data_IF_085487090395
#
_entry.id   IF_085487090395
#
_cell.length_a   1.000
_cell.length_b   1.000
_cell.length_c   1.000
_cell.angle_alpha   90.00
_cell.angle_beta   90.00
_cell.angle_gamma   90.00
#
_symmetry.space_group_name_H-M   'P 1'
#
loop_
_entity.id
_entity.type
_entity.pdbx_description
1 polymer ?
#
# COMPACT_ATOMS: atom_id res chain seq x y z
N UNK A 1 -15.16 14.96 17.96
CA UNK A 1 -15.62 13.48 17.69
C UNK A 1 -16.66 13.10 18.02
N UNK A 2 -17.79 12.72 17.39
CA UNK A 2 -19.26 12.37 18.21
C UNK A 2 -19.74 11.43 18.44
N UNK A 3 -19.31 11.16 19.69
CA UNK A 3 -19.73 10.01 20.29
C UNK A 3 -21.26 9.69 20.30
N UNK A 4 -21.48 8.34 21.02
CA UNK A 4 -23.32 8.48 21.51
C UNK A 4 -23.48 9.34 22.22
N UNK A 5 -24.82 9.59 22.12
CA UNK A 5 -25.28 10.59 23.13
C UNK A 5 -24.90 9.67 24.82
N UNK A 6 -25.46 10.71 25.60
CA UNK A 6 -25.16 10.70 26.95
C UNK A 6 -25.82 9.83 27.51
N UNK A 7 -25.96 8.45 28.09
CA UNK A 7 -26.50 7.37 28.83
C UNK A 7 -26.47 6.37 27.64
N UNK A 8 -25.85 6.36 26.44
CA UNK A 8 -26.18 5.35 25.29
C UNK A 8 -24.67 4.88 25.04
N UNK A 9 -24.70 3.38 24.82
CA UNK A 9 -23.52 3.18 24.90
C UNK A 9 -22.83 2.16 23.12
N UNK A 10 -21.79 2.25 22.52
CA UNK A 10 -21.60 1.80 21.08
C UNK A 10 -21.10 0.40 21.53
N UNK A 11 -21.98 -0.09 19.91
CA UNK A 11 -22.36 -1.28 20.01
C UNK A 11 -21.56 -1.63 18.56
N UNK A 12 -21.35 -2.68 17.85
CA UNK A 12 -20.96 -3.45 16.76
C UNK A 12 -20.95 -4.40 16.33
N UNK A 13 -22.12 -4.36 15.91
CA UNK A 13 -22.91 -6.04 15.81
C UNK A 13 -22.55 -6.39 13.67
N UNK A 14 -22.27 -7.94 14.13
CA UNK A 14 -21.43 -8.63 13.04
C UNK A 14 -22.84 -9.83 12.65
N UNK A 15 -23.60 -9.66 11.63
CA UNK A 15 -24.42 -10.54 10.75
C UNK A 15 -24.10 -10.96 9.65
N UNK A 16 -23.86 -12.59 9.69
CA UNK A 16 -23.79 -13.50 8.42
C UNK A 16 -24.56 -13.35 7.81
N UNK A 17 -25.15 -12.65 6.72
CA UNK A 17 -26.59 -13.01 5.83
C UNK A 17 -25.82 -13.26 4.56
N UNK A 18 -26.18 -14.23 4.02
CA UNK A 18 -26.13 -14.59 2.26
C UNK A 18 -24.52 -14.38 1.87
N UNK A 19 -23.22 -14.97 2.30
CA UNK A 19 -22.04 -14.54 2.73
C UNK A 19 -21.39 -13.61 2.76
N UNK A 20 -22.39 -12.55 2.97
CA UNK A 20 -21.82 -11.05 3.17
C UNK A 20 -21.74 -10.93 4.61
N UNK A 21 -20.49 -10.69 5.28
CA UNK A 21 -20.56 -9.67 6.66
C UNK A 21 -20.93 -8.44 6.93
N UNK A 22 -22.42 -7.83 7.35
CA UNK A 22 -22.19 -6.74 7.40
C UNK A 22 -21.88 -5.90 9.02
N UNK A 23 -21.30 -5.11 8.85
CA UNK A 23 -20.64 -4.64 10.32
C UNK A 23 -21.37 -3.19 10.26
N UNK A 24 -22.51 -3.03 11.27
CA UNK A 24 -23.13 -1.94 11.75
C UNK A 24 -22.68 -1.83 12.98
N UNK A 25 -22.68 0.03 12.96
CA UNK A 25 -21.91 0.68 14.40
C UNK A 25 -23.60 1.39 14.81
N UNK A 26 -23.68 1.44 15.94
CA UNK A 26 -25.03 1.58 16.63
C UNK A 26 -24.79 1.85 18.41
N UNK A 27 -25.36 3.16 18.28
CA UNK A 27 -25.51 3.06 20.10
C UNK A 27 -26.48 2.57 20.51
N UNK A 28 -26.56 2.05 21.86
CA UNK A 28 -27.68 1.55 22.64
C UNK A 28 -28.12 2.22 23.67
N UNK A 29 -29.24 2.38 24.24
CA UNK A 29 -29.37 3.02 25.54
C UNK A 29 -29.33 2.28 26.76
N UNK A 30 -28.55 2.37 27.57
CA UNK A 30 -28.71 1.84 28.96
C UNK A 30 -30.18 1.83 29.83
N UNK A 31 -31.11 3.15 29.57
CA UNK A 31 -31.79 3.18 30.15
C UNK A 31 -33.50 2.43 29.91
N UNK A 32 -33.64 2.34 28.56
CA UNK A 32 -34.56 1.91 27.84
C UNK A 32 -34.38 0.38 26.95
N UNK A 33 -34.88 -0.68 27.37
CA UNK A 33 -34.13 -1.84 26.83
C UNK A 33 -34.93 -2.01 25.48
N UNK A 34 -34.06 -2.27 24.56
CA UNK A 34 -34.14 -2.55 23.31
C UNK A 34 -33.94 -1.08 22.46
N UNK A 35 -33.93 -0.26 22.23
CA UNK A 35 -33.63 1.06 22.09
C UNK A 35 -32.10 1.19 21.25
N UNK A 36 -32.47 1.15 20.37
CA UNK A 36 -31.18 1.33 19.33
C UNK A 36 -31.15 2.80 18.29
N UNK A 37 -30.02 3.54 17.95
CA UNK A 37 -30.28 4.16 16.68
C UNK A 37 -28.35 3.75 16.29
N UNK A 38 -28.37 4.64 15.37
CA UNK A 38 -27.67 4.74 14.25
C UNK A 38 -26.12 5.67 15.35
N UNK A 39 -24.95 5.55 15.02
CA UNK A 39 -23.74 6.18 15.39
C UNK A 39 -24.13 7.70 14.85
N UNK A 40 -23.64 8.73 14.99
CA UNK A 40 -23.48 10.00 13.95
C UNK A 40 -22.60 9.73 13.18
N UNK A 41 -23.63 9.89 11.62
CA UNK A 41 -22.93 9.79 10.43
C UNK A 41 -23.43 7.94 9.55
N UNK A 42 -24.32 7.97 10.38
CA UNK A 42 -25.22 6.02 10.06
C UNK A 42 -26.23 6.73 9.71
N UNK A 43 -27.11 5.83 8.58
CA UNK A 43 -28.30 5.81 8.49
C UNK A 43 -28.80 4.72 8.76
N UNK A 44 -30.33 4.39 9.20
CA UNK A 44 -30.98 3.48 9.63
C UNK A 44 -31.21 2.68 8.27
N UNK A 45 -31.18 1.16 8.58
CA UNK A 45 -31.75 0.21 7.10
C UNK A 45 -32.66 -0.34 7.38
N UNK A 46 -33.41 -0.59 6.59
CA UNK A 46 -35.23 -1.12 6.29
C UNK A 46 -34.85 -2.56 7.52
N UNK A 47 -33.62 -3.41 7.97
CA UNK A 47 -33.71 -4.41 8.79
C UNK A 47 -32.82 -4.13 10.01
N UNK A 48 -33.41 -4.47 11.42
CA UNK A 48 -33.12 -4.44 12.61
C UNK A 48 -32.33 -4.73 12.70
N UNK A 49 -31.14 -4.53 13.24
CA UNK A 49 -30.31 -3.44 13.67
C UNK A 49 -29.67 -2.87 12.94
N UNK A 50 -29.42 -2.53 11.94
CA UNK A 50 -28.06 -2.16 10.61
C UNK A 50 -28.18 -0.92 10.41
N UNK A 51 -27.31 -0.36 10.13
CA UNK A 51 -26.92 0.87 9.62
C UNK A 51 -26.01 1.06 8.53
N UNK A 52 -25.87 1.52 7.97
CA UNK A 52 -25.26 2.49 6.66
C UNK A 52 -24.81 3.74 6.77
N UNK A 53 -23.11 4.15 6.64
CA UNK A 53 -22.74 5.55 6.49
C UNK A 53 -23.44 6.30 5.70
N UNK A 54 -24.55 7.68 5.74
CA UNK A 54 -24.88 8.12 5.18
C UNK A 54 -23.74 8.68 3.95
N UNK A 55 -23.61 8.15 2.52
CA UNK A 55 -22.78 9.19 1.66
C UNK A 55 -23.72 10.80 1.82
N UNK A 56 -22.54 11.57 2.26
CA UNK A 56 -23.01 13.01 1.58
C UNK A 56 -23.46 13.25 0.75
N UNK A 57 -24.39 13.25 0.58
CA UNK A 57 -25.46 13.49 -0.44
C UNK A 57 -24.83 14.73 -1.25
N UNK A 58 -24.33 14.15 -2.58
CA UNK A 58 -23.78 14.99 -3.62
C UNK A 58 -24.97 16.04 -4.32
N UNK A 59 -24.71 17.25 -3.06
CA UNK A 59 -25.23 18.39 -3.64
C UNK A 59 -23.76 18.24 -5.07
N UNK A 60 -24.76 18.58 -6.06
CA UNK A 60 -24.20 19.18 -7.80
C UNK A 60 -23.34 19.97 -7.77
N UNK A 61 -21.83 20.16 -7.28
CA UNK A 61 -21.29 21.19 -7.65
C UNK A 61 -20.51 21.19 -8.83
N UNK A 62 -21.13 20.90 -9.79
CA UNK A 62 -20.59 21.23 -11.05
C UNK A 62 -18.95 22.24 -10.87
N UNK A 63 -17.95 21.41 -11.66
CA UNK A 63 -16.27 22.71 -11.67
C UNK A 63 -15.65 22.46 -10.57
N UNK A 64 -15.30 20.53 -10.03
CA UNK A 64 -14.24 20.23 -9.58
C UNK A 64 -13.74 18.92 -10.43
N UNK A 65 -12.43 19.27 -11.00
CA UNK A 65 -11.76 18.50 -11.82
C UNK A 65 -11.81 16.87 -10.98
N UNK A 66 -12.25 16.04 -11.01
CA UNK A 66 -12.51 14.54 -10.19
C UNK A 66 -11.24 14.05 -10.49
N UNK A 67 -9.85 14.14 -10.14
CA UNK A 67 -8.74 13.01 -10.07
C UNK A 67 -9.50 11.43 -10.03
N UNK A 68 -9.63 10.99 -10.72
CA UNK A 68 -9.77 9.77 -10.96
C UNK A 68 -8.74 9.29 -10.50
N UNK A 69 -9.54 8.01 -9.68
CA UNK A 69 -8.09 7.03 -8.96
C UNK A 69 -7.48 6.28 -10.10
N UNK A 70 -6.50 6.19 -10.16
CA UNK A 70 -5.53 4.88 -10.78
C UNK A 70 -6.20 3.87 -11.04
N UNK A 71 -7.05 3.83 -12.52
CA UNK A 71 -7.36 2.74 -13.48
C UNK A 71 -7.29 1.11 -12.56
N UNK A 72 -6.15 0.63 -12.73
CA UNK A 72 -5.96 -0.54 -12.16
C UNK A 72 -5.27 -0.54 -10.76
N UNK A 73 -5.14 0.59 -9.95
CA UNK A 73 -5.00 0.53 -8.35
C UNK A 73 -5.87 -1.05 -7.45
N UNK A 74 -4.90 -1.54 -6.82
CA UNK A 74 -5.48 -2.41 -5.54
C UNK A 74 -5.95 -1.82 -4.65
N UNK A 75 -7.63 -2.04 -5.01
CA UNK A 75 -9.15 -1.60 -4.62
C UNK A 75 -9.69 -2.47 -4.80
N UNK A 76 -10.02 -2.77 -2.84
CA UNK A 76 -11.66 -3.59 -2.65
C UNK A 76 -12.38 -2.14 -2.15
N UNK A 77 -13.59 -2.89 -3.21
CA UNK A 77 -14.64 -1.92 -2.53
C UNK A 77 -15.68 -3.06 -1.44
N UNK A 78 -15.24 -3.98 -1.53
CA UNK A 78 -16.46 -5.01 -0.81
C UNK A 78 -15.82 -4.99 0.48
N UNK A 79 -14.53 -5.07 0.79
CA UNK A 79 -13.49 -5.39 2.31
C UNK A 79 -13.03 -3.83 2.49
N UNK A 80 -13.44 -2.78 1.61
CA UNK A 80 -12.80 -1.26 1.54
C UNK A 80 -11.27 -1.48 2.43
N UNK A 81 -10.63 -1.86 1.11
CA UNK A 81 -9.09 -1.90 1.34
C UNK A 81 -8.23 -1.57 0.11
N UNK A 82 -7.49 -1.11 0.77
CA UNK A 82 -6.61 -0.10 -0.35
C UNK A 82 -4.95 -0.42 -0.39
N UNK A 83 -4.42 -1.35 -1.38
CA UNK A 83 -2.91 -1.75 -1.17
C UNK A 83 -2.02 -1.19 -1.93
N UNK A 84 -1.22 -0.40 -1.30
CA UNK A 84 -0.50 0.41 -1.95
C UNK A 84 0.71 -0.60 -2.44
N UNK A 85 1.55 -0.85 -3.61
CA UNK A 85 2.16 -1.51 -4.15
C UNK A 85 3.48 -1.07 -4.29
N UNK A 86 4.25 -1.22 -3.14
CA UNK A 86 5.60 -1.29 -2.99
C UNK A 86 6.54 -1.56 -4.30
N UNK A 87 7.25 -1.66 -5.21
CA UNK A 87 7.87 -2.47 -6.22
C UNK A 87 8.73 -2.96 -5.35
N UNK A 88 9.03 -4.25 -5.79
CA UNK A 88 9.83 -5.32 -5.19
C UNK A 88 9.86 -5.58 -3.95
N UNK A 89 8.57 -5.48 -3.35
CA UNK A 89 8.50 -5.44 -1.29
C UNK A 89 7.56 -6.82 -1.84
N UNK A 90 7.66 -8.01 -2.79
CA UNK A 90 6.39 -8.98 -2.70
C UNK A 90 4.88 -8.56 -2.80
N UNK A 91 4.61 -7.65 -3.29
CA UNK A 91 3.18 -6.82 -3.21
C UNK A 91 2.32 -7.99 -4.00
N UNK A 92 3.21 -8.29 -5.14
CA UNK A 92 2.14 -9.50 -6.58
C UNK A 92 1.66 -10.57 -5.87
N UNK A 93 1.93 -10.62 -4.39
CA UNK A 93 1.12 -12.10 -3.99
C UNK A 93 -0.22 -11.81 -3.18
N UNK A 94 0.05 -10.31 -2.39
CA UNK A 94 -0.71 -9.54 -1.85
C UNK A 94 -1.85 -9.20 -3.06
N UNK A 95 -1.47 -8.47 -4.01
CA UNK A 95 -2.31 -8.40 -5.10
C UNK A 95 -2.82 -9.14 -5.96
N UNK A 96 -2.45 -10.06 -6.29
CA UNK A 96 -3.13 -11.72 -7.12
C UNK A 96 -4.12 -12.37 -6.24
N UNK A 97 -4.08 -12.11 -5.14
CA UNK A 97 -4.81 -12.80 -4.37
C UNK A 97 -6.28 -12.38 -4.04
N UNK A 98 -7.61 -13.17 -3.43
CA UNK A 98 -8.50 -13.21 -2.91
C UNK A 98 -9.28 -12.12 -2.86
N UNK A 99 -7.99 -10.89 -1.92
CA UNK A 99 -8.61 -9.55 -1.25
C UNK A 99 -8.85 -8.57 -2.46
N UNK A 100 -8.78 -8.99 -3.75
CA UNK A 100 -9.34 -7.59 -5.30
C UNK A 100 -9.71 -8.41 -6.09
N UNK A 101 -10.37 -10.26 -5.53
CA UNK A 101 -11.46 -10.17 -7.05
C UNK A 101 -12.01 -9.24 -7.74
N UNK A 102 -13.24 -8.59 -6.37
CA UNK A 102 -13.97 -7.50 -7.00
C UNK A 102 -13.69 -6.22 -7.80
N UNK A 103 -12.39 -6.05 -7.31
CA UNK A 103 -11.55 -5.06 -8.35
C UNK A 103 -11.74 -5.70 -10.14
N UNK A 104 -11.18 -6.97 -9.79
CA UNK A 104 -10.51 -7.61 -11.04
C UNK A 104 -12.30 -7.58 -11.84
N UNK A 105 -12.99 -8.08 -11.32
CA UNK A 105 -14.27 -8.43 -11.79
C UNK A 105 -14.82 -7.32 -12.39
N UNK A 106 -14.78 -5.79 -11.58
CA UNK A 106 -15.26 -4.70 -12.00
C UNK A 106 -14.18 -4.43 -12.99
N UNK A 107 -12.98 -5.14 -13.49
CA UNK A 107 -11.77 -4.17 -14.63
C UNK A 107 -12.37 -5.60 -15.66
N UNK A 108 -13.38 -6.73 -15.69
CA UNK A 108 -13.40 -7.53 -16.30
C UNK A 108 -12.40 -8.22 -16.81
N UNK A 109 -11.31 -9.07 -15.72
CA UNK A 109 -10.43 -9.88 -15.20
C UNK A 109 -8.76 -9.25 -15.25
N UNK A 110 -8.58 -7.76 -16.27
CA UNK A 110 -7.50 -7.13 -16.36
C UNK A 110 -7.07 -7.39 -14.91
N UNK A 111 -5.54 -7.84 -15.39
CA UNK A 111 -4.37 -7.38 -13.91
C UNK A 111 -4.92 -6.14 -13.48
N UNK A 112 -4.53 -6.30 -11.98
CA UNK A 112 -4.47 -5.05 -11.28
C UNK A 112 -3.07 -4.56 -10.91
N UNK A 113 -2.42 -3.14 -11.12
CA UNK A 113 -1.15 -3.12 -10.72
C UNK A 113 -1.00 -1.44 -10.27
N UNK A 114 0.25 -1.29 -11.45
CA UNK A 114 1.03 0.35 -10.58
C UNK A 114 1.57 0.06 -9.58
N UNK A 115 2.53 1.23 -9.77
CA UNK A 115 3.55 1.53 -8.26
C UNK A 115 2.99 3.19 -8.08
N UNK A 116 1.84 3.55 -7.74
CA UNK A 116 1.34 4.28 -7.05
C UNK A 116 1.56 4.65 -6.01
N UNK A 117 2.07 6.26 -5.76
CA UNK A 117 2.03 7.02 -4.79
C UNK A 117 0.75 7.18 -4.03
N UNK A 118 0.69 7.41 -2.45
CA UNK A 118 -0.70 7.91 -1.61
C UNK A 118 -1.05 9.49 -2.16
N UNK A 119 -0.26 9.92 -2.68
CA UNK A 119 -0.26 11.38 -3.39
C UNK A 119 -1.30 11.78 -4.71
N UNK A 120 -1.22 10.15 -5.18
CA UNK A 120 -1.69 9.72 -6.65
C UNK A 120 -3.39 9.93 -6.37
N UNK A 121 -4.07 9.13 -5.42
CA UNK A 121 -5.36 9.21 -4.73
C UNK A 121 -6.23 10.61 -4.91
N UNK A 122 -7.34 10.08 -4.83
CA UNK A 122 -7.64 11.42 -4.57
C UNK A 122 -8.33 11.37 -3.00
N UNK A 123 -8.29 12.74 -2.07
CA UNK A 123 -8.28 12.55 -0.84
C UNK A 123 -9.02 12.14 -0.05
N UNK A 124 -11.09 12.03 -0.45
CA UNK A 124 -11.73 11.19 0.16
C UNK A 124 -11.75 10.27 -0.18
N UNK A 125 -11.54 9.83 -1.25
CA UNK A 125 -11.21 8.13 -1.97
C UNK A 125 -10.44 7.64 -0.78
N UNK A 126 -9.13 8.05 -0.89
CA UNK A 126 -8.21 7.29 -0.32
C UNK A 126 -8.52 6.97 1.15
N UNK A 127 -8.91 8.24 2.63
CA UNK A 127 -9.66 8.06 3.76
C UNK A 127 -10.91 6.82 3.74
N UNK A 128 -11.18 6.77 2.64
CA UNK A 128 -12.68 6.14 2.68
C UNK A 128 -12.25 4.58 2.77
N UNK A 129 -11.09 3.64 2.41
CA UNK A 129 -10.30 2.62 2.97
C UNK A 129 -9.71 2.63 4.01
N UNK A 130 -9.36 1.16 4.61
CA UNK A 130 -7.97 0.83 5.05
C UNK A 130 -6.51 0.35 4.54
N UNK A 131 -5.89 1.42 4.68
CA UNK A 131 -4.84 1.41 3.42
C UNK A 131 -3.44 0.86 4.02
N UNK A 132 -3.29 -0.46 3.08
CA UNK A 132 -1.92 -1.00 3.38
C UNK A 132 -0.57 -0.98 2.43
N UNK A 133 0.61 -1.45 2.61
CA UNK A 133 1.47 -1.97 2.09
C UNK A 133 2.32 -2.83 2.60
N UNK A 134 3.14 -3.74 1.75
CA UNK A 134 4.21 -4.58 2.47
C UNK A 134 5.83 -3.84 1.98
N UNK A 135 6.25 -3.62 2.35
CA UNK A 135 7.73 -3.15 2.82
C UNK A 135 8.61 -4.24 2.75
N UNK A 136 10.15 -4.10 2.41
CA UNK A 136 10.89 -4.57 2.27
C UNK A 136 12.46 -3.95 2.64
N UNK A 137 13.02 -4.93 3.44
CA UNK A 137 14.54 -4.13 3.98
C UNK A 137 15.05 -3.32 2.43
N UNK A 138 15.46 -2.04 2.64
CA UNK A 138 15.65 -1.12 1.89
C UNK A 138 17.37 -1.67 0.51
N UNK A 139 18.20 -2.34 1.04
CA UNK A 139 19.05 -2.92 0.58
C UNK A 139 18.69 -4.50 -0.23
N UNK A 140 18.23 -5.24 0.38
CA UNK A 140 17.13 -6.40 -0.17
C UNK A 140 16.42 -6.39 -1.64
N UNK A 141 16.05 -4.89 -0.98
CA UNK A 141 14.77 -4.56 -2.32
C UNK A 141 15.26 -4.02 -3.11
N UNK A 142 16.91 -3.13 -3.21
CA UNK A 142 17.49 -3.04 -4.38
C UNK A 142 18.18 -4.11 -4.97
N UNK A 143 18.55 -4.83 -4.27
CA UNK A 143 19.33 -6.37 -5.40
C UNK A 143 18.34 -7.11 -5.95
N UNK A 144 16.50 -6.86 -5.22
CA UNK A 144 15.97 -7.22 -5.99
C UNK A 144 15.31 -6.39 -7.65
N UNK A 145 15.35 -5.18 -7.41
CA UNK A 145 15.35 -4.47 -8.76
C UNK A 145 16.24 -4.68 -9.31
N UNK A 146 17.54 -4.49 -9.36
CA UNK A 146 19.31 -5.20 -10.25
C UNK A 146 18.84 -6.34 -10.67
N UNK A 147 18.42 -7.62 -9.77
CA UNK A 147 18.22 -8.45 -10.41
C UNK A 147 16.97 -8.81 -11.59
N UNK A 148 15.92 -8.36 -11.18
CA UNK A 148 14.85 -7.82 -12.04
C UNK A 148 14.96 -7.31 -13.42
N UNK A 149 16.04 -6.19 -13.14
CA UNK A 149 16.18 -6.01 -15.14
C UNK A 149 17.70 -6.35 -14.99
N UNK A 150 18.25 -7.32 -14.86
CA UNK A 150 18.96 -8.20 -15.49
C UNK A 150 18.44 -9.39 -15.76
N UNK A 151 17.76 -9.96 -15.76
CA UNK A 151 16.33 -10.82 -16.24
C UNK A 151 15.83 -10.47 -17.71
N UNK A 152 15.81 -9.26 -17.83
CA UNK A 152 14.87 -8.28 -18.67
C UNK A 152 13.41 -9.19 -18.16
N UNK A 153 12.97 -9.12 -16.98
CA UNK A 153 11.50 -9.10 -16.20
C UNK A 153 10.86 -7.98 -16.38
N UNK A 154 9.57 -8.15 -16.71
CA UNK A 154 8.38 -6.97 -16.68
C UNK A 154 8.31 -6.52 -17.79
N UNK A 155 7.71 -5.45 -18.35
CA UNK A 155 6.90 -4.94 -19.59
C UNK A 155 7.94 -4.69 -20.36
N UNK A 156 7.55 -3.99 -21.68
CA UNK A 156 8.54 -3.85 -22.37
C UNK A 156 9.28 -2.15 -22.11
N UNK A 157 8.57 -1.36 -21.41
CA UNK A 157 9.42 -0.23 -21.04
C UNK A 157 10.32 -0.76 -19.80
N UNK A 158 10.10 -1.18 -18.91
CA UNK A 158 11.28 -2.16 -18.16
C UNK A 158 12.27 -2.71 -18.90
N UNK A 159 11.99 -3.15 -20.05
CA UNK A 159 13.16 -4.04 -20.86
C UNK A 159 14.07 -2.81 -22.25
N UNK A 160 13.27 -2.16 -22.55
CA UNK A 160 14.01 -0.85 -22.80
C UNK A 160 14.63 0.01 -21.98
N UNK A 161 14.32 0.19 -20.57
CA UNK A 161 15.20 0.97 -19.34
C UNK A 161 16.63 0.34 -19.22
N UNK A 162 16.67 -1.08 -19.28
CA UNK A 162 17.32 -2.00 -18.88
C UNK A 162 18.26 -1.94 -19.98
N UNK A 163 17.79 -2.21 -21.42
CA UNK A 163 18.55 -2.12 -22.53
C UNK A 163 19.01 -0.64 -22.63
N UNK A 164 18.95 0.31 -22.33
CA UNK A 164 19.24 1.83 -21.88
C UNK A 164 20.12 1.99 -21.04
N UNK A 165 20.07 1.58 -19.60
CA UNK A 165 20.87 2.08 -18.13
C UNK A 165 21.98 0.87 -18.13
N UNK A 166 21.87 -0.28 -18.87
CA UNK A 166 22.38 -1.79 -18.32
C UNK A 166 23.24 -2.05 -19.68
N UNK A 167 24.81 -2.69 -18.90
CA UNK A 167 25.44 -3.48 -19.88
C UNK A 167 25.83 -4.57 -19.24
N UNK A 168 26.60 -5.60 -20.38
CA UNK A 168 26.85 -6.99 -19.38
C UNK A 168 27.48 -6.76 -18.35
N UNK A 169 28.21 -5.68 -17.87
CA UNK A 169 28.74 -5.73 -16.11
C UNK A 169 27.75 -5.62 -15.16
N UNK A 170 26.97 -4.30 -15.63
CA UNK A 170 26.18 -4.35 -14.47
C UNK A 170 25.29 -5.21 -14.31
N UNK A 171 24.77 -5.64 -15.74
CA UNK A 171 23.63 -6.78 -15.54
C UNK A 171 24.49 -7.80 -14.64
N UNK A 172 25.68 -8.59 -14.62
CA UNK A 172 26.19 -9.57 -13.73
C UNK A 172 26.66 -9.11 -12.79
N UNK A 173 26.95 -7.94 -12.57
CA UNK A 173 27.71 -7.43 -11.21
C UNK A 173 26.55 -6.35 -10.31
N UNK A 174 26.07 -6.71 -9.47
CA UNK A 174 25.25 -5.97 -8.11
C UNK A 174 26.03 -4.66 -8.05
N UNK A 175 27.21 -4.45 -7.49
CA UNK A 175 28.15 -3.69 -7.55
C UNK A 175 28.49 -2.80 -9.10
N UNK A 176 28.63 -3.38 -10.21
CA UNK A 176 28.64 -2.64 -11.33
C UNK A 176 27.36 -1.87 -11.29
N UNK A 177 26.14 -2.17 -10.98
CA UNK A 177 24.83 -1.97 -11.22
C UNK A 177 24.69 -0.64 -10.30
N UNK A 178 25.23 -0.69 -9.13
CA UNK A 178 25.23 0.89 -8.20
C UNK A 178 26.43 1.75 -8.65
N UNK A 179 27.44 1.17 -9.28
CA UNK A 179 28.74 2.05 -9.32
C UNK A 179 28.40 2.79 -11.04
N UNK A 180 27.93 1.89 -12.07
CA UNK A 180 27.73 2.37 -13.07
C UNK A 180 26.61 2.87 -13.44
N UNK A 181 25.65 2.30 -13.04
CA UNK A 181 23.93 2.50 -13.00
C UNK A 181 23.58 3.88 -12.05
N UNK A 182 23.71 3.53 -11.00
CA UNK A 182 23.16 4.49 -10.38
C UNK A 182 24.16 5.61 -9.35
N UNK A 183 25.30 5.92 -10.11
CA UNK A 183 25.90 6.79 -9.43
C UNK A 183 25.30 8.31 -9.21
N UNK A 184 25.69 9.22 -8.42
CA UNK A 184 25.13 10.65 -8.37
C UNK A 184 25.83 11.56 -9.46
N UNK A 185 24.93 12.29 -10.36
CA UNK A 185 25.39 13.34 -11.19
C UNK A 185 24.85 11.93 -12.50
N UNK A 186 24.78 10.99 -12.76
CA UNK A 186 24.32 9.71 -13.75
C UNK A 186 23.28 10.70 -13.94
N UNK A 187 23.08 9.32 -15.26
CA UNK A 187 22.15 9.65 -16.26
C UNK A 187 20.58 8.63 -15.98
N UNK A 188 20.98 8.34 -14.85
CA UNK A 188 19.58 7.45 -14.47
C UNK A 188 19.51 8.08 -13.00
N UNK A 189 17.85 8.99 -13.06
CA UNK A 189 17.38 9.28 -11.82
C UNK A 189 16.41 8.51 -11.16
N UNK A 190 17.07 7.76 -9.97
CA UNK A 190 16.35 6.58 -9.33
C UNK A 190 14.71 7.74 -8.64
N UNK A 191 14.64 8.27 -8.50
CA UNK A 191 13.64 9.12 -7.85
C UNK A 191 12.20 8.86 -9.40
N UNK A 192 12.80 9.18 -10.39
CA UNK A 192 11.87 9.24 -11.07
C UNK A 192 11.11 7.52 -12.28
N UNK A 193 12.60 6.61 -11.53
CA UNK A 193 11.86 5.41 -12.15
C UNK A 193 11.09 4.46 -11.40
N UNK A 194 10.50 4.18 -11.43
CA UNK A 194 9.38 3.53 -10.74
C UNK A 194 10.02 2.21 -9.68
N UNK A 195 10.70 1.24 -9.86
CA UNK A 195 11.31 0.77 -9.23
C UNK A 195 12.49 0.69 -8.24
N UNK A 196 12.87 1.63 -8.62
CA UNK A 196 14.00 2.62 -8.10
C UNK A 196 13.79 3.32 -6.84
N UNK A 197 12.32 4.12 -7.18
CA UNK A 197 11.84 4.80 -6.48
C UNK A 197 11.57 4.31 -4.95
N UNK A 198 11.62 5.32 -3.63
CA UNK A 198 11.94 5.20 -2.47
C UNK A 198 10.56 4.54 -1.87
N UNK A 199 10.83 3.84 -0.99
CA UNK A 199 9.54 3.10 -0.09
C UNK A 199 9.07 4.94 0.62
N UNK A 200 9.57 5.49 1.29
CA UNK A 200 9.61 6.76 1.97
C UNK A 200 8.74 7.59 0.87
N UNK A 201 9.23 7.94 -0.13
CA UNK A 201 8.94 8.63 -1.31
C UNK A 201 7.33 8.09 -1.87
N UNK A 202 6.94 6.93 -1.99
CA UNK A 202 5.49 6.60 -1.81
C UNK A 202 4.65 6.76 -1.16
N UNK A 203 4.74 6.69 0.20
CA UNK A 203 4.31 6.41 1.34
C UNK A 203 4.08 7.18 2.55
N UNK A 204 4.53 8.48 2.12
CA UNK A 204 4.65 9.87 2.84
C UNK A 204 3.84 10.61 2.13
N UNK A 205 2.97 11.89 2.69
CA UNK A 205 2.58 12.93 1.68
C UNK A 205 3.42 14.03 1.41
N UNK A 206 3.40 15.33 1.01
CA UNK A 206 3.86 16.25 0.63
C UNK A 206 4.31 16.79 1.99
N UNK A 207 3.62 16.98 2.81
CA UNK A 207 3.92 17.41 4.39
C UNK A 207 4.64 15.93 5.20
N UNK A 208 5.35 15.22 4.30
CA UNK A 208 6.30 14.19 5.31
C UNK A 208 5.11 13.73 6.32
N UNK A 209 4.16 13.50 6.01
CA UNK A 209 3.05 12.47 6.85
C UNK A 209 2.93 11.14 6.47
N UNK A 210 2.85 10.13 7.27
CA UNK A 210 3.01 8.73 6.72
C UNK A 210 1.61 8.51 6.98
N UNK A 211 1.14 7.81 5.66
CA UNK A 211 -0.45 8.26 4.95
C UNK A 211 -1.17 6.82 5.21
N UNK A 212 -0.75 5.48 5.74
CA UNK A 212 -1.24 4.27 5.35
C UNK A 212 -1.73 3.58 7.02
N UNK A 213 -2.80 3.10 7.04
CA UNK A 213 -2.77 2.47 8.38
C UNK A 213 -2.37 1.20 9.08
N UNK A 214 -1.51 0.18 7.98
CA UNK A 214 -0.82 -0.81 7.74
C UNK A 214 0.30 -0.72 7.23
N UNK A 215 1.66 -1.55 7.89
CA UNK A 215 2.68 -1.63 7.30
C UNK A 215 3.06 -2.75 7.38
N UNK A 216 3.58 -3.87 6.74
CA UNK A 216 3.48 -5.38 6.42
C UNK A 216 5.02 -5.54 6.49
N UNK A 217 5.47 -6.20 6.25
CA UNK A 217 7.33 -6.68 6.41
C UNK A 217 7.11 -8.02 5.62
N UNK A 218 8.21 -7.86 4.89
CA UNK A 218 8.32 -9.15 3.72
C UNK A 218 9.22 -10.15 4.62
N UNK A 219 9.95 -9.54 5.07
CA UNK A 219 11.39 -10.51 6.08
C UNK A 219 10.37 -10.92 7.15
N UNK A 220 9.03 -10.86 7.43
CA UNK A 220 8.48 -11.30 8.17
C UNK A 220 7.05 -11.50 7.45
N UNK A 221 6.86 -12.06 6.67
CA UNK A 221 5.80 -12.82 5.96
C UNK A 221 4.71 -13.48 6.35
N UNK A 222 4.53 -14.14 7.03
CA UNK A 222 3.85 -14.91 7.93
C UNK A 222 2.96 -14.05 9.22
N UNK A 223 4.18 -13.77 9.94
CA UNK A 223 3.65 -13.01 10.97
C UNK A 223 2.82 -11.30 10.55
N UNK A 224 2.99 -10.94 9.12
CA UNK A 224 2.99 -9.69 8.70
C UNK A 224 1.36 -10.07 8.02
N UNK A 225 1.04 -11.05 7.11
CA UNK A 225 -0.33 -11.75 6.28
C UNK A 225 -1.02 -12.07 7.92
N UNK A 226 -0.54 -12.82 9.17
CA UNK A 226 -1.84 -12.51 10.03
C UNK A 226 -1.78 -11.08 10.85
N UNK A 227 -1.11 -10.52 10.91
CA UNK A 227 -1.84 -9.18 11.19
C UNK A 227 -2.57 -8.56 10.45
N UNK A 228 -2.34 -8.65 9.02
CA UNK A 228 -3.20 -8.13 8.04
C UNK A 228 -4.82 -8.91 7.96
N UNK A 229 -4.71 -10.57 7.88
CA UNK A 229 -5.79 -10.85 8.49
C UNK A 229 -6.47 -11.07 9.90
N UNK A 230 -5.95 -10.31 10.65
CA UNK A 230 -6.71 -10.31 11.77
C UNK A 230 -7.43 -8.73 11.57
N UNK A 231 -6.77 -7.79 11.44
CA UNK A 231 -7.30 -6.40 11.04
C UNK A 231 -8.05 -6.49 10.26
N UNK A 232 -8.34 -7.10 9.12
CA UNK A 232 -9.42 -7.56 8.32
C UNK A 232 -10.69 -8.50 7.75
N UNK A 233 -10.69 -9.34 9.25
CA UNK A 233 -11.16 -10.49 10.05
C UNK A 233 -11.43 -11.70 8.64
N UNK A 234 -10.14 -11.82 8.25
CA UNK A 234 -10.39 -12.47 6.70
C UNK A 234 -9.34 -13.44 6.87
N UNK A 235 -10.05 -14.87 6.75
CA UNK A 235 -8.90 -16.17 6.61
C UNK A 235 -7.77 -15.42 5.42
N UNK A 236 -6.06 -15.81 5.57
CA UNK A 236 -5.14 -15.46 4.80
C UNK A 236 -4.26 -16.80 5.22
N UNK A 237 -4.79 -17.82 5.54
CA UNK A 237 -3.72 -19.22 4.81
C UNK A 237 -3.35 -19.29 3.75
N UNK A 238 -4.37 -18.57 2.64
CA UNK A 238 -4.02 -19.06 1.52
C UNK A 238 -2.67 -17.76 0.84
N UNK A 239 -2.81 -16.93 1.70
CA UNK A 239 -1.11 -15.83 1.14
C UNK A 239 0.23 -16.51 1.79
N UNK A 240 -0.12 -17.34 2.44
CA UNK A 240 1.12 -17.73 3.32
C UNK A 240 1.54 -19.06 2.23
N UNK A 241 0.64 -19.46 1.70
CA UNK A 241 1.11 -20.68 1.34
C UNK A 241 1.45 -20.73 -0.20
N UNK A 242 0.38 -19.50 -0.94
CA UNK A 242 0.98 -19.12 -2.21
C UNK A 242 1.63 -18.34 -2.62
N UNK A 243 3.20 -17.36 -1.03
CA UNK A 243 3.98 -16.86 -1.29
C UNK A 243 4.80 -17.61 -1.48
N UNK A 244 6.29 -17.66 -2.44
CA UNK A 244 7.66 -18.62 -2.01
C UNK A 244 8.23 -17.53 -1.23
N UNK A 245 9.01 -18.09 -0.02
CA UNK A 245 9.59 -16.82 0.73
C UNK A 245 10.95 -16.60 -0.07
N UNK A 246 11.36 -17.42 -1.06
CA UNK A 246 12.85 -17.38 -1.52
C UNK A 246 12.78 -16.19 -2.93
N UNK A 247 14.09 -15.55 -2.45
CA UNK A 247 14.43 -14.92 -3.77
C UNK A 247 15.26 -15.79 -4.08
N UNK A 248 15.38 -15.59 -5.78
CA UNK A 248 16.91 -16.30 -6.66
C UNK A 248 17.99 -15.40 -6.73
N UNK A 249 17.82 -14.15 -6.04
CA UNK A 249 18.88 -13.27 -5.73
C UNK A 249 19.67 -13.28 -4.83
N UNK A 250 21.08 -13.21 -4.51
CA UNK A 250 21.99 -12.78 -3.01
C UNK A 250 21.19 -12.41 -1.98
N UNK A 251 21.19 -12.71 -0.70
CA UNK A 251 20.82 -11.67 0.34
C UNK A 251 21.61 -10.66 0.46
N UNK A 252 20.95 -9.41 1.16
CA UNK A 252 22.07 -8.12 1.74
C UNK A 252 23.29 -8.59 2.18
N UNK A 253 23.21 -9.42 2.96
CA UNK A 253 24.87 -9.83 3.90
C UNK A 253 25.64 -10.26 3.04
N UNK A 254 25.46 -11.00 2.05
CA UNK A 254 26.12 -11.66 0.97
C UNK A 254 26.43 -11.04 -0.22
N UNK A 255 25.78 -9.70 -0.70
CA UNK A 255 25.92 -9.08 -1.58
C UNK A 255 26.67 -7.87 -1.27
N UNK A 256 26.36 -7.05 -0.35
CA UNK A 256 26.91 -6.06 0.21
C UNK A 256 28.19 -5.81 0.72
N UNK A 257 29.24 -5.10 -0.24
CA UNK A 257 30.42 -4.33 -0.11
C UNK A 257 30.41 -2.85 0.59
N UNK A 258 31.69 -2.66 1.79
CA UNK A 258 31.78 -1.61 2.14
C UNK A 258 31.41 -0.06 1.14
N UNK A 259 31.99 -0.18 0.11
CA UNK A 259 31.78 0.18 -0.80
C UNK A 259 30.61 0.82 -1.54
N UNK A 260 29.41 -0.04 -1.12
CA UNK A 260 28.15 -0.10 -1.78
C UNK A 260 27.47 0.49 -0.96
N UNK A 261 27.44 0.51 0.74
CA UNK A 261 27.19 1.34 1.15
C UNK A 261 27.15 2.82 2.00
N UNK A 262 28.60 2.81 1.10
CA UNK A 262 28.90 4.16 1.52
C UNK A 262 27.99 5.26 0.64
N UNK A 263 27.95 4.82 -0.25
CA UNK A 263 26.81 5.41 -1.41
C UNK A 263 25.19 5.73 -1.33
N UNK A 264 24.61 4.42 -0.23
CA UNK A 264 23.71 4.31 -0.17
C UNK A 264 23.14 5.62 0.78
N UNK A 265 24.40 5.63 1.91
CA UNK A 265 24.21 6.64 3.34
C UNK A 265 24.39 7.87 2.56
N UNK A 266 25.56 8.37 1.35
CA UNK A 266 26.00 9.83 1.11
C UNK A 266 25.08 10.12 -0.04
N UNK A 267 23.69 9.68 -0.25
CA UNK A 267 22.87 10.18 -1.02
C UNK A 267 22.19 11.51 0.23
N UNK A 268 22.04 11.36 1.02
CA UNK A 268 20.90 11.80 2.36
C UNK A 268 21.93 13.27 3.12
N UNK A 269 23.67 13.46 3.02
CA UNK A 269 24.14 14.60 3.66
C UNK A 269 24.38 15.80 3.10
N UNK A 270 23.46 16.01 2.04
CA UNK A 270 23.67 17.40 1.39
C UNK A 270 22.38 18.37 2.04
N UNK A 271 22.29 19.02 2.91
CA UNK A 271 21.32 20.00 3.05
C UNK A 271 19.88 19.36 3.68
N UNK A 272 19.50 18.90 4.83
CA UNK A 272 18.70 19.42 5.33
C UNK A 272 18.94 20.34 6.89
N UNK A 273 19.09 21.85 6.45
CA UNK A 273 18.92 22.75 7.17
C UNK A 273 18.73 22.12 9.23
N UNK A 274 19.68 21.56 9.02
CA UNK A 274 20.40 22.20 10.93
C UNK A 274 19.80 23.55 10.96
N UNK A 275 18.83 24.15 11.20
CA UNK A 275 18.13 25.46 11.71
C UNK A 275 17.95 25.14 13.43
N UNK A 276 19.38 25.80 13.94
CA UNK A 276 19.47 25.01 15.18
C UNK A 276 18.32 26.25 15.95
N UNK A 277 17.62 24.98 16.66
CA UNK A 277 17.26 25.96 18.21
C UNK A 277 18.21 26.38 19.13
N UNK A 278 18.68 27.45 19.10
CA UNK A 278 19.19 28.37 20.40
C UNK A 278 18.62 29.81 19.74
N UNK A 279 17.28 29.85 20.17
CA UNK A 279 17.18 31.52 20.81
C UNK A 279 16.40 31.14 21.53
#
# INVERSE_FOLDING_TARGET
>A
MDGCPEGWHLEILREAANNQQHTAQLCRSNAVNGSWKCAPGWQKLSVDPFCIRSSSSSKSVDGMSKRRQPKYASVSHNRKLLFVHVPKAGGTSIQTSFLFDDQRERLGGHYLGGHHEITTFDKQFFKSYHKFCMVRHPCSRLISVSAFYSQDLGNAVNKQWANKFMDNETRSSFDAFVEHTLYPGGPVKADKQVHLRTQVGMLFDEEGQFGLDQVLIFEKWEDSVDQLGKRINANVTILKSTHMNFSRHKTCQETYTSKTWAKMYGTRITQSSLIARNR
#
